data_IF_840894998641
#
_entry.id   IF_840894998641
#
_cell.length_a   1.000
_cell.length_b   1.000
_cell.length_c   1.000
_cell.angle_alpha   90.00
_cell.angle_beta   90.00
_cell.angle_gamma   90.00
#
_symmetry.space_group_name_H-M   'P 1'
#
loop_
_entity.id
_entity.type
_entity.pdbx_description
1 polymer ?
#
# COMPACT_ATOMS: atom_id res chain seq x y z
N UNK A 1 6.02 53.33 18.79
CA UNK A 1 4.72 52.47 18.85
C UNK A 1 4.05 51.67 18.20
N UNK A 2 3.68 50.67 18.04
CA UNK A 2 3.17 49.59 17.09
C UNK A 2 4.14 48.32 16.67
N UNK A 3 4.65 47.69 17.95
CA UNK A 3 5.29 47.15 17.25
C UNK A 3 5.05 45.38 17.90
N UNK A 4 3.26 45.59 18.44
CA UNK A 4 3.15 44.24 19.19
C UNK A 4 2.14 43.25 18.74
N UNK A 5 1.59 44.00 17.54
CA UNK A 5 0.46 43.41 17.03
C UNK A 5 0.73 42.21 15.88
N UNK A 6 1.86 42.48 15.72
CA UNK A 6 2.79 41.28 14.36
C UNK A 6 2.44 39.73 15.05
N UNK A 7 2.90 40.24 16.09
CA UNK A 7 3.10 38.72 16.80
C UNK A 7 1.78 37.24 16.72
N UNK A 8 0.81 38.32 17.06
CA UNK A 8 -0.41 37.32 17.34
C UNK A 8 -1.34 36.58 16.74
N UNK A 9 -1.19 36.73 15.29
CA UNK A 9 -1.55 36.58 14.06
C UNK A 9 -0.92 35.34 13.60
N UNK A 10 0.50 35.25 13.78
CA UNK A 10 1.04 34.09 13.36
C UNK A 10 1.07 32.99 14.07
N UNK A 11 0.12 32.80 15.07
CA UNK A 11 0.21 31.98 15.78
C UNK A 11 -1.02 30.99 15.66
N UNK A 12 -1.73 31.42 14.37
CA UNK A 12 -2.71 30.97 13.96
C UNK A 12 -2.65 30.08 12.69
N UNK A 13 -1.92 29.63 12.47
CA UNK A 13 -1.90 29.34 11.22
C UNK A 13 -2.69 27.53 11.59
N UNK A 14 -3.36 27.39 10.32
CA UNK A 14 -4.75 25.98 10.60
C UNK A 14 -3.67 24.91 10.24
N UNK A 15 -4.17 24.43 11.75
CA UNK A 15 -2.91 22.71 11.66
C UNK A 15 -4.17 21.88 10.99
N UNK A 16 -3.94 20.47 10.99
CA UNK A 16 -4.28 19.29 10.61
C UNK A 16 -4.53 18.56 11.84
N UNK A 17 -5.74 17.94 12.47
CA UNK A 17 -5.97 17.59 13.79
C UNK A 17 -5.07 16.48 14.06
N UNK A 18 -4.74 16.29 14.82
CA UNK A 18 -3.89 14.95 15.72
C UNK A 18 -4.47 13.71 15.30
N UNK A 19 -5.67 13.49 15.79
CA UNK A 19 -6.38 12.72 15.22
C UNK A 19 -6.65 12.47 13.78
N UNK A 20 -7.24 13.61 13.02
CA UNK A 20 -6.96 12.68 11.67
C UNK A 20 -5.44 12.12 11.06
N UNK A 21 -4.12 12.63 11.31
CA UNK A 21 -2.88 11.83 11.30
C UNK A 21 -2.73 10.71 11.49
N UNK A 22 -3.37 10.64 13.11
CA UNK A 22 -3.44 9.14 13.61
C UNK A 22 -4.46 8.34 12.94
N UNK A 23 -5.77 8.78 12.47
CA UNK A 23 -6.50 7.87 11.66
C UNK A 23 -6.04 7.44 10.28
N UNK A 24 -5.31 8.61 9.62
CA UNK A 24 -4.98 8.35 8.71
C UNK A 24 -3.17 6.85 8.37
N UNK A 25 -2.96 7.26 9.93
CA UNK A 25 -1.47 6.18 10.17
C UNK A 25 -2.25 4.99 9.96
N UNK A 26 -3.15 4.54 10.86
CA UNK A 26 -3.79 3.18 11.16
C UNK A 26 -4.90 3.23 10.08
N UNK A 27 -5.25 3.79 8.92
CA UNK A 27 -5.77 3.19 7.74
C UNK A 27 -4.65 2.87 7.05
N UNK A 28 -3.03 3.38 6.71
CA UNK A 28 -2.36 2.98 6.41
C UNK A 28 -1.91 1.57 6.86
N UNK A 29 -1.92 1.26 8.20
CA UNK A 29 -1.84 0.15 8.91
C UNK A 29 -2.40 -1.07 7.95
N UNK A 30 -3.82 -0.47 8.15
CA UNK A 30 -4.46 -1.74 7.20
C UNK A 30 -4.70 -2.07 5.94
N UNK A 31 -4.24 -0.90 5.05
CA UNK A 31 -3.86 -1.18 4.08
C UNK A 31 -2.79 -2.04 3.77
N UNK A 32 -1.42 -1.58 4.23
CA UNK A 32 -0.29 -2.59 4.28
C UNK A 32 -0.97 -4.13 4.41
N UNK A 33 -1.48 -4.23 5.66
CA UNK A 33 -2.11 -5.81 6.02
C UNK A 33 -2.76 -6.04 5.10
N UNK A 34 -4.22 -5.58 4.46
CA UNK A 34 -4.73 -6.09 3.34
C UNK A 34 -3.88 -6.65 2.22
N UNK A 35 -2.96 -5.47 1.41
CA UNK A 35 -1.93 -5.78 0.26
C UNK A 35 -1.17 -7.02 0.68
N UNK A 36 -0.50 -6.96 1.68
CA UNK A 36 0.38 -8.54 2.02
C UNK A 36 -0.35 -9.83 2.06
N UNK A 37 -1.67 -9.31 3.04
CA UNK A 37 -2.18 -10.67 2.81
C UNK A 37 -2.70 -11.43 1.30
N UNK A 38 -3.03 -9.94 0.42
CA UNK A 38 -3.70 -10.41 -0.86
C UNK A 38 -2.25 -10.81 -1.79
N UNK A 39 -1.29 -10.49 -1.92
CA UNK A 39 -0.07 -11.29 -2.01
C UNK A 39 0.67 -12.07 -1.86
N UNK A 40 0.32 -12.63 -0.30
CA UNK A 40 0.44 -13.75 -0.13
C UNK A 40 -0.48 -14.77 -0.64
N UNK A 41 -2.27 -14.45 -0.44
CA UNK A 41 -2.90 -15.67 -1.47
C UNK A 41 -2.93 -15.39 -3.13
N UNK A 42 -2.28 -14.24 -3.34
CA UNK A 42 -2.26 -14.36 -4.94
C UNK A 42 -0.86 -15.70 -5.17
N UNK A 43 0.42 -15.64 -4.48
CA UNK A 43 1.48 -16.37 -4.33
C UNK A 43 0.52 -18.20 -4.52
N UNK A 44 -0.09 -18.01 -3.04
CA UNK A 44 -0.19 -19.31 -2.96
C UNK A 44 -1.75 -19.84 -3.41
N UNK A 45 -2.19 -19.12 -4.12
CA UNK A 45 -3.35 -19.69 -5.59
C UNK A 45 -2.34 -19.99 -6.79
N UNK A 46 -2.01 -19.16 -7.32
CA UNK A 46 -0.73 -19.56 -8.44
C UNK A 46 -0.02 -20.86 -8.14
N UNK A 47 0.50 -20.80 -7.02
CA UNK A 47 1.48 -22.00 -6.46
C UNK A 47 0.67 -23.27 -6.91
N UNK A 48 -0.43 -23.40 -5.96
CA UNK A 48 -1.93 -24.41 -6.10
C UNK A 48 -2.15 -24.99 -7.50
N UNK A 49 -2.33 -23.50 -8.55
CA UNK A 49 -2.14 -24.26 -9.81
C UNK A 49 -1.12 -24.95 -10.64
N UNK A 50 0.22 -24.16 -10.11
CA UNK A 50 1.30 -24.77 -10.70
C UNK A 50 1.86 -26.25 -9.94
N UNK A 51 0.61 -26.70 -8.89
CA UNK A 51 1.03 -27.81 -8.55
C UNK A 51 2.38 -27.72 -7.09
N UNK A 52 2.15 -26.55 -6.65
CA UNK A 52 3.63 -26.79 -5.73
C UNK A 52 2.74 -26.89 -4.11
N UNK A 53 1.88 -26.68 -3.86
CA UNK A 53 1.42 -27.80 -2.67
C UNK A 53 1.78 -26.08 -1.24
N UNK A 54 1.07 -25.00 -1.41
CA UNK A 54 1.33 -23.70 -0.83
C UNK A 54 0.53 -23.92 0.56
N UNK A 55 1.70 -23.86 1.51
CA UNK A 55 1.45 -23.56 2.97
C UNK A 55 0.95 -22.38 3.39
N UNK A 56 -0.07 -21.27 3.77
CA UNK A 56 -0.01 -19.86 3.84
C UNK A 56 -0.03 -19.41 5.01
N UNK A 57 1.15 -19.19 5.74
CA UNK A 57 1.65 -18.76 6.76
C UNK A 57 1.18 -16.88 7.10
N UNK A 58 0.85 -16.18 8.26
CA UNK A 58 0.31 -14.70 8.14
C UNK A 58 1.75 -14.17 7.61
N UNK A 59 3.19 -14.09 7.52
CA UNK A 59 4.12 -13.43 7.22
C UNK A 59 4.93 -13.97 5.72
N UNK A 60 4.32 -15.60 5.26
CA UNK A 60 4.60 -16.55 4.23
C UNK A 60 3.89 -16.71 3.70
N UNK A 61 4.91 -17.29 1.99
CA UNK A 61 3.88 -18.57 1.74
C UNK A 61 5.02 -19.69 1.31
N UNK A 62 4.90 -21.17 2.06
CA UNK A 62 6.17 -22.16 1.99
C UNK A 62 5.45 -22.99 0.87
N UNK A 63 6.19 -23.41 -0.22
CA UNK A 63 5.76 -24.62 -0.95
C UNK A 63 6.66 -25.64 -0.70
N UNK A 64 5.52 -26.96 -0.22
CA UNK A 64 5.81 -28.24 -0.08
C UNK A 64 6.48 -29.06 -1.33
N UNK A 65 5.69 -28.87 -2.50
CA UNK A 65 5.91 -29.51 -3.60
C UNK A 65 6.92 -28.82 -4.65
N UNK A 66 7.69 -29.28 -5.62
CA UNK A 66 8.17 -28.63 -7.08
C UNK A 66 6.89 -28.22 -7.55
N UNK A 67 7.26 -27.30 -9.21
CA UNK A 67 6.27 -26.55 -9.78
C UNK A 67 7.24 -25.56 -10.35
N UNK A 68 6.45 -25.14 -11.08
CA UNK A 68 6.97 -23.63 -11.78
C UNK A 68 6.87 -22.90 -11.38
N UNK A 69 8.35 -22.11 -11.43
CA UNK A 69 8.49 -20.94 -10.67
C UNK A 69 7.66 -19.49 -11.17
N UNK A 70 6.72 -19.31 -12.41
CA UNK A 70 6.01 -19.10 -12.83
C UNK A 70 5.07 -18.40 -11.91
N UNK A 71 5.08 -19.50 -11.00
CA UNK A 71 3.74 -19.33 -10.36
C UNK A 71 4.40 -17.95 -8.85
N UNK A 72 5.09 -18.07 -8.40
CA UNK A 72 5.84 -16.78 -7.83
C UNK A 72 5.67 -15.66 -8.40
N UNK A 73 5.59 -15.27 -9.87
CA UNK A 73 4.89 -14.05 -10.09
C UNK A 73 3.41 -13.77 -9.68
N UNK A 74 2.58 -14.94 -9.29
CA UNK A 74 0.96 -14.67 -8.28
C UNK A 74 0.97 -13.46 -7.84
N UNK A 75 1.92 -13.57 -6.80
CA UNK A 75 1.59 -12.33 -5.67
C UNK A 75 1.35 -10.80 -6.23
N UNK A 76 2.54 -10.39 -7.10
CA UNK A 76 2.49 -9.19 -8.01
C UNK A 76 1.33 -9.35 -8.34
N UNK A 77 0.72 -9.89 -9.01
CA UNK A 77 -0.33 -9.98 -9.76
C UNK A 77 -1.40 -9.35 -9.61
N UNK A 78 -1.68 -10.66 -8.24
CA UNK A 78 -3.03 -10.59 -7.77
C UNK A 78 -2.93 -8.91 -6.94
N UNK A 79 -1.62 -8.52 -6.32
CA UNK A 79 -1.71 -7.05 -5.88
C UNK A 79 -1.97 -5.94 -7.07
N UNK A 80 -1.37 -5.86 -7.68
CA UNK A 80 -2.10 -4.96 -9.08
C UNK A 80 -3.59 -4.87 -9.46
N UNK A 81 -4.08 -6.30 -9.57
CA UNK A 81 -5.54 -6.53 -9.61
C UNK A 81 -6.29 -6.30 -8.84
N UNK A 82 -5.56 -6.61 -7.54
CA UNK A 82 -6.61 -6.29 -6.24
C UNK A 82 -6.50 -4.35 -6.35
N UNK A 83 -5.75 -4.04 -6.18
CA UNK A 83 -5.05 -2.56 -6.27
C UNK A 83 -6.19 -1.68 -7.24
N UNK A 84 -6.12 -2.58 -8.78
CA UNK A 84 -7.44 -1.69 -9.95
C UNK A 84 -8.62 -2.26 -9.51
N UNK A 85 -9.58 -3.54 -8.76
CA UNK A 85 -10.22 -3.39 -8.15
C UNK A 85 -11.02 -2.13 -6.79
N UNK A 86 -10.06 -2.14 -5.80
CA UNK A 86 -10.17 -0.96 -4.93
C UNK A 86 -10.48 0.52 -5.23
N UNK A 87 -9.48 0.66 -6.47
CA UNK A 87 -9.82 1.84 -7.05
C UNK A 87 -11.56 2.08 -8.07
N UNK A 88 -11.85 1.03 -8.24
CA UNK A 88 -13.35 1.34 -8.50
C UNK A 88 -13.76 1.19 -7.72
N UNK A 89 -13.92 0.80 -6.34
CA UNK A 89 -14.57 1.46 -5.41
C UNK A 89 -14.42 2.67 -4.50
N UNK A 90 -13.05 3.25 -4.73
CA UNK A 90 -12.71 4.43 -3.95
C UNK A 90 -13.94 5.26 -4.47
N UNK A 91 -14.43 5.90 -5.39
CA UNK A 91 -15.47 6.54 -6.11
C UNK A 91 -16.95 6.27 -5.58
N UNK A 92 -16.81 5.25 -4.83
CA UNK A 92 -18.36 4.74 -4.61
C UNK A 92 -18.85 5.24 -3.27
N UNK A 93 -17.71 5.85 -2.39
CA UNK A 93 -17.98 6.08 -1.33
C UNK A 93 -18.26 7.78 -1.49
N UNK A 94 -19.35 8.51 -1.35
CA UNK A 94 -19.67 9.72 -1.64
C UNK A 94 -18.71 10.57 -0.42
N UNK A 95 -18.63 9.92 0.69
CA UNK A 95 -18.25 10.74 1.99
C UNK A 95 -16.85 10.24 1.85
N UNK A 96 -16.17 11.56 2.27
CA UNK A 96 -14.59 11.63 2.66
C UNK A 96 -14.63 11.38 4.22
N UNK A 97 -14.67 9.79 4.85
CA UNK A 97 -14.48 9.58 6.02
C UNK A 97 -13.35 8.63 5.83
N UNK A 98 -12.94 7.78 7.16
CA UNK A 98 -12.13 7.11 7.55
C UNK A 98 -12.05 5.84 6.50
N UNK A 99 -13.39 5.01 6.47
CA UNK A 99 -13.68 4.02 5.52
C UNK A 99 -13.09 4.33 4.14
N UNK A 100 -13.15 5.39 3.58
CA UNK A 100 -12.47 5.80 2.21
C UNK A 100 -11.55 6.02 2.23
N UNK A 101 -10.89 6.38 3.24
CA UNK A 101 -9.51 7.16 3.25
C UNK A 101 -8.49 5.35 3.80
N UNK A 102 -8.98 4.88 4.16
CA UNK A 102 -8.99 3.22 4.24
C UNK A 102 -9.07 1.99 2.91
N UNK A 103 -9.74 2.79 2.23
CA UNK A 103 -9.82 2.39 0.29
C UNK A 103 -8.89 2.87 0.14
N UNK A 104 -8.04 3.87 0.35
CA UNK A 104 -7.78 4.98 -0.28
C UNK A 104 -5.90 3.97 -0.40
N UNK A 105 -5.45 4.07 1.06
CA UNK A 105 -4.29 3.29 1.59
C UNK A 105 -3.91 2.06 1.14
N UNK A 106 -5.25 1.15 0.75
CA UNK A 106 -5.59 0.08 0.73
C UNK A 106 -5.18 -0.05 -1.19
N UNK A 107 -5.71 0.66 -1.89
CA UNK A 107 -5.17 1.02 -3.32
C UNK A 107 -3.71 1.46 -3.52
N UNK A 108 -3.31 2.30 -2.49
CA UNK A 108 -1.72 2.56 -3.12
C UNK A 108 -1.02 1.34 -2.25
N UNK A 109 -0.72 1.10 -0.98
CA UNK A 109 0.01 -0.32 -1.12
C UNK A 109 -0.08 -1.28 -1.64
N UNK A 110 -1.75 -2.12 -2.37
CA UNK A 110 -1.93 -2.44 -3.66
C UNK A 110 -1.08 -2.29 -4.69
N UNK A 111 -0.76 -1.29 -5.37
CA UNK A 111 -0.07 -1.07 -6.51
C UNK A 111 1.40 -1.00 -5.83
N UNK A 112 1.57 -0.26 -4.71
CA UNK A 112 3.12 -0.66 -4.34
C UNK A 112 3.48 -1.97 -3.95
N UNK A 113 2.99 -2.64 -3.76
CA UNK A 113 3.05 -4.47 -3.40
C UNK A 113 3.49 -4.68 -5.03
N UNK A 114 2.77 -4.43 -5.95
CA UNK A 114 2.73 -5.25 -7.12
C UNK A 114 3.77 -4.51 -8.13
N UNK A 115 3.74 -2.87 -8.07
CA UNK A 115 5.09 -2.81 -8.86
C UNK A 115 6.20 -2.37 -8.20
N UNK A 116 6.86 -2.66 -7.00
CA UNK A 116 8.10 -3.13 -6.34
C UNK A 116 8.36 -4.00 -6.59
N UNK A 117 8.40 -5.10 -7.12
CA UNK A 117 8.98 -6.29 -7.48
C UNK A 117 9.31 -6.18 -8.99
N UNK A 118 8.26 -5.85 -9.54
CA UNK A 118 9.30 -5.25 -11.32
C UNK A 118 9.79 -4.17 -11.27
N UNK A 119 10.06 -3.26 -10.82
CA UNK A 119 10.87 -2.05 -10.39
C UNK A 119 12.34 -2.76 -9.71
N UNK A 120 12.30 -3.25 -9.07
CA UNK A 120 13.47 -4.08 -8.57
C UNK A 120 14.14 -5.08 -8.97
N UNK A 121 13.54 -5.37 -9.93
CA UNK A 121 13.70 -6.59 -10.85
C UNK A 121 15.19 -7.53 -10.98
N UNK A 122 15.98 -6.24 -11.71
CA UNK A 122 17.33 -6.03 -12.57
C UNK A 122 18.28 -6.11 -10.78
N UNK A 123 18.01 -5.60 -9.87
CA UNK A 123 18.46 -5.47 -8.07
C UNK A 123 18.42 -6.56 -7.36
N UNK A 124 17.55 -7.74 -7.80
CA UNK A 124 16.89 -8.30 -6.50
C UNK A 124 17.11 -10.30 -7.27
N UNK A 125 18.30 -11.29 -6.87
CA UNK A 125 18.43 -12.23 -7.19
C UNK A 125 17.54 -13.34 -7.32
N UNK A 126 17.39 -12.94 -5.72
CA UNK A 126 16.25 -14.14 -4.84
C UNK A 126 14.86 -13.89 -4.53
N UNK A 127 14.59 -12.99 -5.24
CA UNK A 127 13.25 -12.48 -5.11
C UNK A 127 12.08 -13.23 -5.67
N UNK A 128 10.99 -13.89 -5.35
CA UNK A 128 10.06 -14.46 -5.90
C UNK A 128 9.82 -14.07 -7.86
N UNK A 129 9.94 -13.14 -7.69
CA UNK A 129 9.83 -12.42 -9.08
C UNK A 129 10.93 -12.73 -10.04
N UNK A 130 12.01 -12.52 -9.21
CA UNK A 130 13.47 -12.60 -10.15
C UNK A 130 13.46 -14.24 -10.39
N UNK A 131 12.73 -15.18 -9.42
CA UNK A 131 13.14 -16.77 -9.94
C UNK A 131 12.17 -16.91 -10.79
N UNK A 132 10.93 -16.20 -10.72
CA UNK A 132 9.51 -16.55 -11.71
C UNK A 132 10.44 -16.13 -13.20
N UNK A 133 10.99 -15.12 -13.17
CA UNK A 133 11.48 -14.31 -14.22
C UNK A 133 12.87 -15.34 -15.23
N UNK A 134 13.61 -15.60 -13.94
CA UNK A 134 15.11 -16.40 -14.60
C UNK A 134 14.29 -17.98 -15.45
N UNK A 135 13.15 -18.63 -15.14
CA UNK A 135 12.18 -19.66 -16.12
C UNK A 135 11.65 -19.30 -17.11
N UNK A 136 11.89 -17.95 -17.48
CA UNK A 136 10.91 -17.41 -18.79
C UNK A 136 12.52 -17.15 -20.12
N UNK A 137 13.62 -17.84 -19.55
CA UNK A 137 14.78 -17.77 -20.47
C UNK A 137 14.61 -16.53 -21.33
N UNK A 138 14.23 -14.91 -20.56
CA UNK A 138 14.14 -13.68 -21.76
C UNK A 138 15.67 -12.96 -21.93
N UNK A 139 15.96 -12.65 -22.81
CA UNK A 139 17.50 -11.61 -22.83
C UNK A 139 17.40 -10.77 -21.49
N UNK A 140 18.44 -10.44 -20.87
CA UNK A 140 18.97 -9.40 -20.22
C UNK A 140 18.11 -8.13 -20.20
N UNK A 141 18.17 -7.49 -21.53
CA UNK A 141 17.55 -5.86 -21.79
C UNK A 141 16.48 -6.41 -21.36
N UNK A 142 15.08 -6.62 -21.59
CA UNK A 142 14.00 -7.32 -20.92
C UNK A 142 13.24 -7.12 -19.66
N UNK A 143 13.92 -7.43 -18.90
CA UNK A 143 13.97 -6.51 -17.51
C UNK A 143 14.36 -5.60 -16.88
N UNK A 144 15.03 -4.82 -17.93
CA UNK A 144 15.08 -3.42 -17.24
C UNK A 144 14.03 -3.00 -17.81
N UNK A 145 13.57 -2.98 -18.96
CA UNK A 145 12.26 -2.71 -19.59
C UNK A 145 11.38 -2.78 -18.59
N UNK A 146 10.78 -3.88 -17.76
CA UNK A 146 9.79 -4.66 -16.79
C UNK A 146 10.40 -3.33 -15.81
N UNK A 147 11.65 -3.15 -15.31
CA UNK A 147 12.09 -2.49 -13.95
C UNK A 147 11.80 -0.76 -14.19
N UNK A 148 12.10 -0.46 -15.39
CA UNK A 148 11.57 0.78 -16.07
C UNK A 148 10.04 0.96 -15.46
N UNK A 149 8.97 0.06 -16.36
CA UNK A 149 7.38 0.06 -16.21
C UNK A 149 7.13 0.04 -14.94
N UNK A 150 7.61 -0.63 -13.99
CA UNK A 150 7.25 -0.64 -12.73
C UNK A 150 7.55 0.40 -11.71
N UNK A 151 8.83 1.06 -12.12
CA UNK A 151 9.31 2.77 -11.68
C UNK A 151 8.33 3.62 -12.49
N UNK A 152 7.94 3.35 -13.11
CA UNK A 152 6.84 4.54 -13.88
C UNK A 152 5.45 4.34 -13.33
N UNK A 153 5.37 3.38 -13.09
CA UNK A 153 3.98 2.85 -12.54
C UNK A 153 3.76 3.05 -11.23
N UNK A 154 4.92 3.16 -10.12
CA UNK A 154 5.13 3.64 -8.85
C UNK A 154 4.57 5.17 -8.49
N UNK A 155 5.43 5.84 -9.70
CA UNK A 155 5.59 6.95 -10.07
C UNK A 155 4.25 7.63 -10.24
N UNK A 156 3.64 7.03 -11.09
CA UNK A 156 2.08 6.99 -11.63
C UNK A 156 1.60 7.34 -10.36
N UNK A 157 0.97 6.27 -9.56
CA UNK A 157 0.27 5.82 -8.51
C UNK A 157 0.37 7.25 -7.65
N UNK A 158 2.06 7.60 -6.96
CA UNK A 158 2.26 8.42 -6.23
C UNK A 158 1.85 9.76 -6.60
N UNK A 159 1.84 10.46 -8.38
CA UNK A 159 1.32 11.52 -8.91
C UNK A 159 -0.26 11.41 -8.61
N UNK A 160 -0.77 10.70 -9.14
CA UNK A 160 -2.43 10.33 -9.03
C UNK A 160 -2.64 10.19 -7.53
N UNK A 161 -2.25 10.21 -6.64
CA UNK A 161 -2.62 10.31 -5.25
C UNK A 161 -2.88 11.36 -4.53
N UNK A 162 -2.05 12.46 -4.78
CA UNK A 162 -1.65 13.50 -4.29
C UNK A 162 -3.15 14.20 -4.56
N UNK A 163 -3.79 14.47 -5.54
CA UNK A 163 -5.24 15.17 -5.15
C UNK A 163 -5.85 14.47 -4.39
N UNK A 164 -5.71 13.10 -4.73
CA UNK A 164 -6.84 12.33 -3.63
C UNK A 164 -6.91 12.88 -1.99
N UNK A 165 -5.41 12.71 -1.59
CA UNK A 165 -5.30 13.35 -0.16
C UNK A 165 -5.58 14.74 -0.18
N UNK A 166 -4.93 15.41 -1.46
CA UNK A 166 -5.39 17.00 -0.52
C UNK A 166 -7.10 17.22 -0.75
N UNK A 167 -7.97 16.40 -1.27
CA UNK A 167 -9.80 16.25 -1.33
C UNK A 167 -9.97 16.14 0.28
N UNK A 168 -8.87 15.91 1.17
CA UNK A 168 -9.59 15.51 2.45
C UNK A 168 -9.13 16.84 3.31
N UNK A 169 -8.69 18.26 2.89
CA UNK A 169 -8.63 19.19 3.09
C UNK A 169 -10.07 19.78 3.38
N UNK A 170 -10.10 19.83 5.17
CA UNK A 170 -11.23 20.43 5.85
C UNK A 170 -11.59 22.02 5.29
N UNK A 171 -10.71 22.71 4.64
CA UNK A 171 -10.58 24.42 4.02
C UNK A 171 -9.89 24.57 3.70
N UNK A 172 -9.98 25.28 2.21
CA UNK A 172 -9.24 25.76 1.20
C UNK A 172 -7.69 26.38 1.96
N UNK A 173 -8.14 27.07 2.31
CA UNK A 173 -6.47 28.20 3.22
C UNK A 173 -5.64 26.91 3.78
N UNK A 174 -6.05 25.88 3.86
CA UNK A 174 -4.76 24.70 3.93
C UNK A 174 -4.29 24.27 2.85
N UNK A 175 -4.41 24.65 2.00
CA UNK A 175 -4.13 23.88 0.10
C UNK A 175 -4.52 25.01 -0.56
N UNK A 176 -4.15 26.36 0.01
CA UNK A 176 -4.18 27.39 -1.27
C UNK A 176 -2.96 27.52 -1.77
N UNK A 177 -2.08 27.42 -0.95
CA UNK A 177 -0.96 27.44 -1.43
C UNK A 177 0.44 26.01 -1.71
N UNK A 178 1.31 26.71 -2.57
CA UNK A 178 2.04 25.22 -2.80
C UNK A 178 2.52 24.39 -2.05
N UNK A 179 3.29 25.26 -0.30
CA UNK A 179 3.34 25.06 0.66
C UNK A 179 2.09 24.55 1.85
N UNK A 180 1.42 24.72 1.92
CA UNK A 180 0.17 23.98 2.46
C UNK A 180 -0.30 23.26 1.79
N UNK A 181 -0.31 22.77 0.57
CA UNK A 181 -0.50 21.82 0.11
C UNK A 181 0.57 20.36 0.62
N UNK A 182 1.43 20.97 0.32
CA UNK A 182 3.14 20.17 1.20
C UNK A 182 3.28 19.48 2.05
N UNK A 183 2.71 20.30 2.90
CA UNK A 183 2.76 20.24 4.75
C UNK A 183 1.13 19.69 4.71
N UNK A 184 0.56 19.84 4.00
CA UNK A 184 -0.86 18.73 4.20
C UNK A 184 -0.93 17.61 4.16
N UNK A 185 -0.27 17.22 2.58
CA UNK A 185 0.23 16.10 2.34
C UNK A 185 1.09 15.12 3.13
N UNK A 186 1.90 15.85 3.46
CA UNK A 186 3.06 15.35 4.32
C UNK A 186 2.34 15.07 6.10
N UNK A 187 1.72 16.05 6.24
CA UNK A 187 0.53 15.72 8.08
C UNK A 187 0.00 14.26 7.95
N UNK A 188 -0.45 14.13 6.19
CA UNK A 188 -1.75 12.73 6.32
C UNK A 188 -1.49 11.78 5.55
N UNK A 189 -0.19 11.63 4.41
CA UNK A 189 0.24 10.64 4.07
C UNK A 189 1.75 10.47 4.04
N UNK A 190 2.83 11.42 3.67
CA UNK A 190 4.20 10.81 4.15
C UNK A 190 4.74 10.26 6.01
N UNK A 191 3.82 11.02 6.86
CA UNK A 191 3.75 10.73 8.13
C UNK A 191 3.07 9.26 8.58
N UNK A 192 1.88 9.27 8.09
CA UNK A 192 0.76 7.49 8.31
C UNK A 192 1.87 6.85 6.84
N UNK A 193 2.29 6.83 5.68
CA UNK A 193 2.74 6.22 5.41
C UNK A 193 4.20 5.59 5.41
N UNK A 194 5.06 5.99 6.42
CA UNK A 194 6.04 5.52 7.40
C UNK A 194 5.45 4.81 8.56
N UNK A 195 4.62 5.57 9.04
CA UNK A 195 3.88 4.95 10.89
C UNK A 195 3.14 3.83 10.34
N UNK A 196 2.37 3.63 9.21
CA UNK A 196 1.46 2.75 9.14
C UNK A 196 2.19 1.56 8.97
N UNK A 197 2.81 1.45 8.19
CA UNK A 197 3.61 -0.44 8.26
C UNK A 197 4.14 -0.19 9.65
N UNK A 198 4.89 0.76 10.35
CA UNK A 198 5.25 0.29 11.66
C UNK A 198 3.85 -0.44 12.83
N UNK A 199 2.86 0.27 12.92
CA UNK A 199 1.97 -0.11 13.25
C UNK A 199 1.20 -1.40 12.86
N UNK A 200 1.61 -2.19 11.77
CA UNK A 200 1.13 -2.92 11.15
C UNK A 200 1.88 -4.48 11.39
N UNK A 201 3.42 -4.06 11.96
CA UNK A 201 4.47 -5.03 12.28
C UNK A 201 4.07 -6.23 12.96
N UNK A 202 3.09 -5.72 14.13
CA UNK A 202 2.30 -6.74 15.43
C UNK A 202 1.46 -8.03 14.55
N UNK A 203 1.12 -7.50 13.25
CA UNK A 203 0.34 -8.58 12.76
C UNK A 203 1.14 -9.46 12.10
N UNK A 204 2.18 -9.73 11.84
CA UNK A 204 3.09 -10.26 10.98
C UNK A 204 4.16 -11.20 12.81
N UNK A 205 4.13 -10.93 13.63
CA UNK A 205 5.03 -10.99 14.64
C UNK A 205 4.73 -13.20 14.43
N UNK A 206 5.79 -13.59 15.14
CA UNK A 206 7.08 -13.68 15.08
C UNK A 206 7.96 -12.99 14.16
N UNK A 207 7.93 -13.60 12.84
CA UNK A 207 8.84 -13.42 11.88
C UNK A 207 8.82 -11.89 10.86
N UNK A 208 7.42 -11.63 11.38
CA UNK A 208 6.54 -10.22 10.22
C UNK A 208 7.87 -9.24 10.26
N UNK A 209 8.95 -8.61 11.17
CA UNK A 209 9.99 -7.41 11.05
C UNK A 209 10.47 -7.88 9.84
N UNK A 210 11.05 -8.91 9.55
CA UNK A 210 11.95 -8.64 8.60
C UNK A 210 11.96 -8.70 7.36
N UNK A 211 10.45 -8.80 6.56
CA UNK A 211 9.81 -7.96 5.68
C UNK A 211 9.34 -6.50 5.41
N UNK A 212 8.98 -6.06 6.39
CA UNK A 212 8.20 -4.97 6.63
C UNK A 212 9.31 -3.87 7.16
N UNK A 213 10.27 -4.43 7.62
CA UNK A 213 11.54 -3.12 8.45
C UNK A 213 12.40 -2.68 6.88
N UNK A 214 12.46 -3.63 6.45
CA UNK A 214 13.30 -3.46 4.80
C UNK A 214 12.62 -2.68 4.25
N UNK A 215 11.35 -2.78 3.91
CA UNK A 215 10.48 -2.02 2.61
C UNK A 215 10.27 -0.55 3.17
N UNK A 216 10.40 0.01 4.79
CA UNK A 216 10.44 1.48 5.06
C UNK A 216 10.96 2.12 4.40
N UNK A 217 12.44 2.73 3.48
CA UNK A 217 12.93 3.50 2.71
C UNK A 217 12.07 3.48 1.33
N UNK A 218 11.57 2.31 1.18
CA UNK A 218 10.38 2.13 -0.17
C UNK A 218 8.93 2.95 -0.22
N UNK A 219 8.87 2.87 1.48
CA UNK A 219 7.30 3.38 1.66
C UNK A 219 7.37 4.84 1.55
N UNK A 220 8.87 5.63 2.78
CA UNK A 220 9.33 7.16 2.50
C UNK A 220 9.28 7.74 0.91
N UNK A 221 10.30 7.26 0.44
CA UNK A 221 10.37 7.49 -1.33
C UNK A 221 8.93 7.57 -2.13
N UNK A 222 7.94 6.54 -1.89
CA UNK A 222 6.73 6.56 -2.07
C UNK A 222 5.90 7.89 -1.93
N UNK A 223 6.16 8.02 -0.68
CA UNK A 223 4.90 9.26 0.26
C UNK A 223 5.45 10.22 -0.03
N UNK A 224 6.76 10.81 -0.45
CA UNK A 224 7.21 11.63 -0.77
C UNK A 224 7.09 11.99 -2.26
N UNK A 225 7.27 11.06 -2.97
CA UNK A 225 6.83 11.41 -4.55
C UNK A 225 5.42 11.65 -4.78
N UNK A 226 4.35 11.72 -3.44
CA UNK A 226 3.22 12.14 -3.02
C UNK A 226 3.15 13.69 -2.75
N UNK A 227 4.24 13.77 -1.98
CA UNK A 227 4.21 15.22 -1.57
C UNK A 227 4.59 16.34 -2.34
N UNK A 228 5.52 15.77 -3.27
CA UNK A 228 6.71 16.29 -4.52
C UNK A 228 5.44 16.91 -5.38
N UNK A 229 4.39 15.87 -5.62
CA UNK A 229 3.01 15.85 -6.56
C UNK A 229 2.06 17.09 -6.14
N UNK A 230 1.97 17.02 -5.22
CA UNK A 230 0.93 18.05 -4.55
C UNK A 230 1.19 19.79 -4.68
N UNK A 231 3.02 19.92 -4.40
CA UNK A 231 3.32 21.19 -5.11
C UNK A 231 2.58 21.37 -6.12
N UNK A 232 2.96 20.99 -7.31
CA UNK A 232 2.81 21.07 -8.37
C UNK A 232 1.16 20.60 -8.82
N UNK A 233 -0.01 20.66 -7.91
CA UNK A 233 -1.26 20.61 -8.30
C UNK A 233 -1.63 21.75 -8.20
N UNK A 234 -2.43 21.99 -8.98
CA UNK A 234 -2.83 23.72 -9.25
C UNK A 234 -4.52 23.52 -8.81
N UNK A 235 -5.45 22.90 -9.05
CA UNK A 235 -6.75 22.48 -8.45
C UNK A 235 -7.24 21.59 -8.10
N UNK A 236 -7.92 21.58 -6.64
CA UNK A 236 -8.29 20.21 -6.12
C UNK A 236 -9.69 20.64 -5.67
N UNK A 237 -10.38 20.08 -5.60
CA UNK A 237 -12.10 20.06 -5.10
C UNK A 237 -11.92 19.54 -3.79
N UNK A 238 -12.06 20.35 -2.83
CA UNK A 238 -12.62 19.52 -1.91
C UNK A 238 -13.61 18.88 -1.63
N UNK A 239 -13.76 18.18 -0.87
CA UNK A 239 -14.96 17.06 -1.20
C UNK A 239 -16.04 17.94 -0.31
N UNK A 240 -17.31 17.77 0.18
CA UNK A 240 -18.06 18.24 0.18
C UNK A 240 -18.25 17.86 1.97
N UNK A 241 -17.79 18.31 3.14
CA UNK A 241 -17.28 18.02 4.08
C UNK A 241 -17.78 19.28 4.75
N UNK A 242 -18.22 18.82 6.14
CA UNK A 242 -19.00 20.30 6.89
C UNK A 242 -18.13 19.87 7.95
N UNK A 243 -17.90 18.77 8.88
CA UNK A 243 -16.52 18.80 9.49
C UNK A 243 -15.13 18.24 8.83
N UNK A 244 -14.19 18.81 9.44
CA UNK A 244 -12.81 17.80 9.28
C UNK A 244 -12.84 16.67 10.20
N UNK A 245 -12.26 15.85 9.31
CA UNK A 245 -12.21 14.45 9.41
C UNK A 245 -11.27 14.03 10.93
N UNK A 246 -11.57 13.90 12.42
CA UNK A 246 -10.74 13.51 13.31
C UNK A 246 -10.57 12.66 13.61
N UNK A 247 -10.62 12.08 14.86
CA UNK A 247 -10.20 10.84 15.41
C UNK A 247 -11.34 9.70 14.78
N UNK A 248 -10.90 8.95 14.06
CA UNK A 248 -11.67 7.37 14.01
C UNK A 248 -11.37 6.03 14.64
N UNK A 249 -11.88 5.23 15.47
CA UNK A 249 -11.97 4.10 15.58
C UNK A 249 -11.59 2.92 14.93
N UNK A 250 -12.32 2.81 13.57
CA UNK A 250 -12.94 1.95 12.56
C UNK A 250 -11.03 1.67 11.85
N UNK A 251 -10.16 2.14 11.74
CA UNK A 251 -9.20 1.62 10.94
C UNK A 251 -8.48 0.79 12.65
N UNK A 252 -8.67 1.64 13.38
CA UNK A 252 -7.87 0.94 14.55
C UNK A 252 -8.01 -0.68 14.77
N UNK A 253 -9.66 -0.61 14.88
CA UNK A 253 -10.11 -1.84 15.14
C UNK A 253 -9.86 -3.12 14.01
N UNK A 254 -9.76 -2.67 12.85
CA UNK A 254 -9.67 -3.33 11.80
C UNK A 254 -8.43 -4.07 12.07
N UNK A 255 -7.07 -3.04 12.29
CA UNK A 255 -5.64 -3.44 12.62
C UNK A 255 -5.97 -4.48 13.76
N UNK A 256 -6.53 -4.14 14.60
CA UNK A 256 -6.79 -4.56 16.02
C UNK A 256 -6.99 -6.46 15.44
N UNK A 257 -8.13 -6.35 14.68
CA UNK A 257 -9.13 -7.72 14.24
C UNK A 257 -8.17 -7.92 13.54
N UNK A 258 -7.31 -7.96 12.14
CA UNK A 258 -6.41 -8.49 11.61
C UNK A 258 -4.78 -9.16 12.57
N UNK A 259 -4.57 -7.99 13.38
CA UNK A 259 -3.98 -8.99 14.23
C UNK A 259 -4.01 -10.19 14.94
N UNK A 260 -5.69 -10.32 15.49
CA UNK A 260 -5.74 -10.87 16.21
C UNK A 260 -6.17 -12.25 14.82
N UNK A 261 -6.71 -12.49 13.76
CA UNK A 261 -6.93 -13.38 12.82
C UNK A 261 -5.27 -14.08 12.27
N UNK A 262 -4.52 -12.51 12.24
CA UNK A 262 -3.34 -13.00 11.76
C UNK A 262 -2.60 -14.36 12.52
N UNK A 263 -2.70 -14.02 13.93
CA UNK A 263 -2.19 -14.60 15.21
C UNK A 263 -2.71 -16.18 15.15
N UNK A 264 -4.30 -16.24 15.36
CA UNK A 264 -5.09 -17.71 15.83
C UNK A 264 -5.26 -18.14 14.53
N UNK A 265 -5.70 -17.63 13.19
CA UNK A 265 -5.50 -18.63 12.07
C UNK A 265 -4.63 -19.20 11.37
N UNK A 266 -3.55 -18.12 10.93
CA UNK A 266 -2.55 -18.29 10.82
C UNK A 266 -1.06 -18.12 10.70
N UNK A 267 -0.85 -18.25 12.32
CA UNK A 267 -0.31 -19.05 12.45
C UNK A 267 1.06 -20.03 12.62
N UNK A 268 -0.23 -21.02 12.59
CA UNK A 268 -0.65 -22.58 12.62
C UNK A 268 0.20 -22.71 10.62
N UNK A 269 -0.17 -21.98 9.74
CA UNK A 269 -0.14 -22.60 8.35
C UNK A 269 -1.61 -22.86 8.51
N UNK A 270 -1.83 -22.83 7.05
CA UNK A 270 -3.46 -23.12 6.05
C UNK A 270 -2.87 -23.70 4.83
N UNK A 271 -3.13 -24.97 5.04
CA UNK A 271 -2.57 -25.91 3.74
C UNK A 271 -3.55 -25.71 2.79
N UNK A 272 -3.50 -25.00 1.19
CA UNK A 272 -3.81 -24.74 0.25
C UNK A 272 -4.09 -25.89 -0.72
N UNK A 273 -5.33 -27.09 -0.58
CA UNK A 273 -5.03 -28.50 -1.45
C UNK A 273 -5.03 -28.09 -3.01
N UNK A 274 -3.73 -29.06 -3.54
CA UNK A 274 -3.79 -29.49 -4.90
C UNK A 274 -5.04 -29.35 -5.48
N UNK A 275 -6.08 -29.36 -5.04
CA UNK A 275 -7.54 -29.92 -6.10
C UNK A 275 -8.10 -28.64 -7.01
N UNK A 276 -7.07 -27.76 -6.72
CA UNK A 276 -7.60 -26.46 -7.73
C UNK A 276 -6.23 -26.79 -9.10
N UNK A 277 -6.15 -27.97 -9.46
CA UNK A 277 -5.30 -28.08 -11.04
C UNK A 277 -6.45 -27.90 -11.75
N UNK A 278 -5.75 -26.61 -12.43
CA UNK A 278 -6.93 -26.89 -14.04
C UNK A 278 -6.78 -28.19 -15.18
N UNK A 279 -7.67 -28.52 -15.16
CA UNK A 279 -8.03 -29.85 -16.03
C UNK A 279 -7.15 -29.95 -17.38
N UNK A 280 -6.41 -28.79 -17.75
CA UNK A 280 -5.49 -28.41 -18.86
C UNK A 280 -3.89 -28.36 -18.49
N UNK A 281 -3.81 -28.71 -17.92
CA UNK A 281 -1.96 -28.88 -17.20
C UNK A 281 -1.52 -30.27 -17.61
N UNK A 282 -2.63 -31.53 -17.36
CA UNK A 282 -2.22 -33.11 -17.58
C UNK A 282 -1.78 -33.31 -19.28
N UNK A 283 -2.79 -32.47 -20.47
CA UNK A 283 -2.55 -32.61 -21.88
C UNK A 283 -1.40 -31.83 -22.33
N UNK A 284 -0.11 -31.10 -21.61
CA UNK A 284 1.38 -31.17 -22.28
C UNK A 284 2.22 -31.63 -21.57
#
# INVERSE_FOLDING_TARGET
MDTETVSVEEARRPRTSTGFVLTSAFASGVGVVIAVVIYHLGLAVAGAIAGRAPVLYHNEVLFRAGGSDLALAGGAAASLIAGAIFLTLYPASRRYDAARLTVLWTVLHCFRQGFTPLAVLPFTDDSPLSRAWSTLGLPAGVEWVVSAAGTVGLLSVALASAPAFLAYASRQSLISTPSGRARFTAEIALVPGVVGPLLAVPVFLPDGGTGLVPSLPLFGAFTIATVLAALGTRTVRIGDHREALGWSWLPLAWLVFFALVSQFLFRRGVLIPPSLRAPFVDSM
#
